data_IF_646065541893
#
_entry.id   IF_646065541893
#
_cell.length_a   1.000
_cell.length_b   1.000
_cell.length_c   1.000
_cell.angle_alpha   90.00
_cell.angle_beta   90.00
_cell.angle_gamma   90.00
#
_symmetry.space_group_name_H-M   'P 1'
#
loop_
_entity.id
_entity.type
_entity.pdbx_description
1 polymer ?
#
# COMPACT_ATOMS: atom_id res chain seq x y z
N UNK A 1 27.24 -52.53 -35.88
CA UNK A 1 28.37 -51.31 -35.69
C UNK A 1 27.39 -50.43 -35.50
N UNK A 2 27.39 -49.84 -34.03
CA UNK A 2 26.74 -48.86 -34.08
C UNK A 2 28.31 -47.60 -33.34
N UNK A 3 28.28 -46.84 -34.42
CA UNK A 3 29.67 -46.08 -34.11
C UNK A 3 28.25 -44.88 -33.22
N UNK A 4 29.05 -44.65 -31.71
CA UNK A 4 28.65 -43.90 -30.83
C UNK A 4 29.69 -42.50 -31.02
N UNK A 5 28.57 -41.37 -31.62
CA UNK A 5 29.15 -40.35 -32.13
C UNK A 5 29.59 -39.60 -30.95
N UNK A 6 30.64 -39.46 -30.46
CA UNK A 6 31.66 -39.00 -29.25
C UNK A 6 30.73 -37.36 -29.60
N UNK A 7 30.01 -36.52 -28.83
CA UNK A 7 29.60 -35.12 -29.37
C UNK A 7 30.89 -34.76 -28.62
N UNK A 8 31.77 -34.19 -29.49
CA UNK A 8 32.71 -33.35 -28.51
C UNK A 8 32.31 -32.15 -28.27
N UNK A 9 32.65 -31.30 -27.29
CA UNK A 9 32.24 -30.33 -26.55
C UNK A 9 32.73 -29.89 -27.81
N UNK A 10 32.09 -28.20 -27.37
CA UNK A 10 32.97 -27.18 -28.32
C UNK A 10 33.84 -26.15 -27.51
N UNK A 11 34.71 -26.03 -27.82
CA UNK A 11 36.06 -25.13 -27.71
C UNK A 11 35.26 -24.11 -26.56
N UNK A 12 36.15 -23.83 -25.57
CA UNK A 12 35.43 -22.61 -24.40
C UNK A 12 34.87 -21.63 -24.96
N UNK A 13 35.85 -20.91 -25.70
CA UNK A 13 35.75 -19.62 -26.75
C UNK A 13 34.45 -19.62 -27.45
N UNK A 14 33.95 -21.01 -27.66
CA UNK A 14 32.80 -21.31 -28.38
C UNK A 14 31.05 -22.45 -27.95
N UNK A 15 31.78 -22.40 -26.63
CA UNK A 15 30.46 -22.71 -25.69
C UNK A 15 29.92 -21.91 -25.20
N UNK A 16 28.19 -21.50 -25.79
CA UNK A 16 27.65 -19.89 -25.81
C UNK A 16 27.42 -20.05 -23.85
N UNK A 17 27.51 -21.20 -23.22
CA UNK A 17 27.55 -20.88 -21.63
C UNK A 17 28.51 -20.31 -21.11
N UNK A 18 29.57 -20.77 -21.67
CA UNK A 18 31.08 -20.14 -21.21
C UNK A 18 30.99 -18.31 -21.66
N UNK A 19 30.79 -18.67 -22.55
CA UNK A 19 30.69 -16.76 -23.25
C UNK A 19 29.56 -16.20 -22.32
N UNK A 20 28.25 -16.96 -22.41
CA UNK A 20 27.25 -15.97 -21.46
C UNK A 20 27.73 -15.80 -19.76
N UNK A 21 28.58 -16.71 -19.25
CA UNK A 21 29.13 -16.63 -17.75
C UNK A 21 30.25 -15.42 -18.21
N UNK A 22 30.73 -15.81 -18.99
CA UNK A 22 32.21 -14.38 -19.03
C UNK A 22 31.85 -13.07 -19.16
N UNK A 23 30.54 -12.94 -20.29
CA UNK A 23 29.88 -11.78 -20.75
C UNK A 23 29.31 -11.32 -19.44
N UNK A 24 28.64 -12.07 -18.47
CA UNK A 24 28.21 -11.69 -17.35
C UNK A 24 28.84 -11.20 -16.08
N UNK A 25 30.10 -11.44 -16.21
CA UNK A 25 31.16 -11.58 -14.92
C UNK A 25 32.22 -10.48 -16.21
N UNK A 26 32.09 -10.07 -16.65
CA UNK A 26 33.08 -8.76 -17.46
C UNK A 26 31.83 -7.38 -17.51
N UNK A 27 30.25 -7.83 -16.79
CA UNK A 27 28.92 -6.50 -16.80
C UNK A 27 29.28 -6.56 -15.54
N UNK A 28 29.32 -7.48 -14.56
CA UNK A 28 29.35 -7.10 -13.22
C UNK A 28 30.92 -6.57 -12.96
N UNK A 29 31.82 -6.86 -13.20
CA UNK A 29 33.24 -6.03 -12.61
C UNK A 29 33.47 -4.88 -13.73
N UNK A 30 32.59 -4.73 -14.83
CA UNK A 30 32.83 -3.41 -15.05
C UNK A 30 32.11 -2.37 -14.34
N UNK A 31 30.57 -2.73 -13.95
CA UNK A 31 29.33 -2.20 -12.78
C UNK A 31 30.37 -1.89 -11.50
N UNK A 32 31.34 -3.30 -11.45
CA UNK A 32 31.90 -2.84 -9.85
C UNK A 32 32.60 -1.85 -9.56
N UNK A 33 33.72 -1.97 -10.63
CA UNK A 33 34.60 -0.85 -11.10
C UNK A 33 33.79 0.24 -10.90
N UNK A 34 33.22 0.96 -11.86
CA UNK A 34 32.19 2.21 -11.98
C UNK A 34 31.81 2.47 -10.31
N UNK A 35 31.10 1.60 -9.85
CA UNK A 35 30.80 2.06 -8.73
C UNK A 35 32.10 2.29 -7.43
N UNK A 36 33.10 1.28 -7.73
CA UNK A 36 34.35 1.39 -6.67
C UNK A 36 34.74 2.84 -6.88
N UNK A 37 34.72 3.51 -8.13
CA UNK A 37 35.19 4.84 -8.82
C UNK A 37 34.30 5.71 -8.18
N UNK A 38 32.92 6.05 -8.37
CA UNK A 38 31.98 6.49 -7.76
C UNK A 38 32.21 6.59 -5.92
N UNK A 39 32.52 5.75 -5.59
CA UNK A 39 32.23 6.10 -4.37
C UNK A 39 33.78 6.62 -3.43
N UNK A 40 34.96 6.09 -4.00
CA UNK A 40 36.05 6.22 -4.16
C UNK A 40 36.44 8.43 -4.52
N UNK A 41 35.60 8.95 -5.06
CA UNK A 41 35.46 10.29 -5.90
C UNK A 41 34.72 10.90 -4.80
N UNK A 42 33.09 10.06 -4.15
CA UNK A 42 32.46 10.57 -3.17
C UNK A 42 33.33 10.76 -1.86
N UNK A 43 33.94 10.27 -1.40
CA UNK A 43 34.97 10.37 -0.36
C UNK A 43 35.83 10.95 -0.27
N UNK A 44 36.18 11.06 -1.28
CA UNK A 44 37.75 12.56 -1.63
C UNK A 44 37.19 13.35 -1.41
N UNK A 45 35.77 13.67 -2.40
CA UNK A 45 35.19 14.85 -2.62
C UNK A 45 34.73 15.24 -1.34
N UNK A 46 34.26 14.31 -0.64
CA UNK A 46 33.77 14.99 0.81
C UNK A 46 34.75 15.48 1.84
N UNK A 47 35.70 14.68 1.84
CA UNK A 47 36.57 15.07 2.47
C UNK A 47 37.13 16.26 2.43
N UNK A 48 37.57 16.94 0.75
CA UNK A 48 37.62 18.02 0.26
C UNK A 48 36.99 18.87 0.76
N UNK A 49 35.94 18.78 0.95
CA UNK A 49 34.99 20.24 1.15
C UNK A 49 34.90 20.11 2.84
N UNK A 50 35.09 19.49 3.45
CA UNK A 50 34.58 19.28 4.60
C UNK A 50 33.59 18.66 5.10
N UNK A 51 32.67 18.21 4.29
CA UNK A 51 31.43 17.76 4.32
C UNK A 51 31.81 16.18 5.40
N UNK A 52 30.17 15.65 6.00
CA UNK A 52 30.83 14.23 6.69
C UNK A 52 31.10 13.22 5.82
N UNK A 53 31.33 12.27 6.58
CA UNK A 53 31.76 10.69 5.65
C UNK A 53 30.34 10.27 5.02
N UNK A 54 30.42 9.68 3.71
CA UNK A 54 29.15 8.89 3.14
C UNK A 54 28.80 8.15 3.93
N UNK A 55 28.95 7.79 5.24
CA UNK A 55 28.55 6.35 6.11
C UNK A 55 28.49 7.44 7.42
N UNK A 56 28.22 8.50 7.49
CA UNK A 56 28.28 9.24 8.60
C UNK A 56 26.39 9.30 8.65
N UNK A 57 25.87 9.22 9.66
CA UNK A 57 24.33 9.43 9.97
C UNK A 57 24.24 9.92 11.37
N UNK A 58 24.91 10.86 12.03
CA UNK A 58 25.13 11.52 13.38
C UNK A 58 24.24 12.55 12.85
N UNK A 59 24.32 12.93 12.14
CA UNK A 59 23.16 13.99 11.44
C UNK A 59 21.59 13.93 12.22
N UNK A 60 21.07 12.39 11.94
CA UNK A 60 19.75 12.38 12.27
C UNK A 60 19.10 12.56 13.89
N UNK A 61 20.39 12.34 14.36
CA UNK A 61 20.30 12.77 16.20
C UNK A 61 20.30 14.57 16.34
N UNK A 62 20.76 14.94 15.21
CA UNK A 62 20.42 16.53 15.16
C UNK A 62 19.10 17.34 15.37
N UNK A 63 18.73 18.65 15.77
CA UNK A 63 17.49 18.47 15.60
C UNK A 63 17.14 19.40 14.17
N UNK A 64 15.52 19.18 14.22
CA UNK A 64 15.19 19.72 12.60
C UNK A 64 15.68 20.80 12.18
N UNK A 65 15.32 21.84 13.43
CA UNK A 65 15.66 23.47 13.51
C UNK A 65 14.61 24.59 12.97
N UNK A 66 13.68 23.61 12.28
CA UNK A 66 12.53 24.05 11.93
C UNK A 66 10.86 23.56 11.93
N UNK A 67 9.87 24.10 12.18
CA UNK A 67 8.93 23.09 12.68
C UNK A 67 8.36 23.24 11.20
N UNK A 68 8.08 21.76 11.02
CA UNK A 68 7.18 21.02 9.62
C UNK A 68 6.28 21.26 9.64
N UNK A 69 5.45 22.61 8.90
CA UNK A 69 4.51 22.61 8.51
C UNK A 69 3.40 21.27 7.91
N UNK A 70 2.54 21.25 8.48
CA UNK A 70 1.17 20.19 8.09
C UNK A 70 1.89 18.76 9.31
N UNK A 71 2.43 19.30 9.87
CA UNK A 71 2.67 18.55 11.01
C UNK A 71 2.93 18.93 12.25
N UNK A 72 2.87 18.06 13.54
CA UNK A 72 2.94 18.13 14.94
C UNK A 72 4.60 17.76 15.32
N UNK A 73 5.47 18.37 14.48
CA UNK A 73 6.91 18.13 14.39
C UNK A 73 7.43 19.72 14.83
N UNK A 74 8.11 19.41 16.02
CA UNK A 74 8.53 20.43 16.79
C UNK A 74 10.06 21.29 16.22
N UNK A 75 10.41 22.16 16.11
CA UNK A 75 12.15 22.12 15.64
C UNK A 75 13.36 21.79 16.29
N UNK A 76 12.93 21.68 17.95
CA UNK A 76 13.69 20.78 18.90
C UNK A 76 13.76 19.26 18.80
N UNK A 77 12.93 18.67 17.65
CA UNK A 77 12.77 17.43 17.66
C UNK A 77 13.93 16.73 16.53
N UNK A 78 14.47 15.71 16.79
CA UNK A 78 15.65 14.91 16.38
C UNK A 78 15.11 14.76 14.63
N UNK A 79 15.71 14.77 13.67
CA UNK A 79 15.66 14.18 12.18
C UNK A 79 14.92 12.88 12.21
N UNK A 80 15.92 12.11 13.45
CA UNK A 80 15.26 10.40 13.24
C UNK A 80 13.73 10.86 13.32
N UNK A 81 13.25 11.43 14.41
CA UNK A 81 12.04 11.49 14.81
C UNK A 81 10.89 11.75 13.72
N UNK A 82 11.65 13.07 12.61
CA UNK A 82 10.84 13.53 11.93
C UNK A 82 10.28 12.29 10.59
N UNK A 83 11.59 11.60 10.24
CA UNK A 83 12.06 10.56 9.49
C UNK A 83 10.77 9.55 9.59
N UNK A 84 10.61 9.56 11.18
CA UNK A 84 10.04 7.85 11.47
C UNK A 84 8.79 8.38 11.62
N UNK A 85 8.06 9.99 11.26
CA UNK A 85 6.70 10.59 11.18
C UNK A 85 6.35 10.53 9.99
N UNK A 86 7.30 10.79 9.00
CA UNK A 86 7.42 10.30 7.06
C UNK A 86 6.86 9.27 6.72
N UNK A 87 7.64 8.11 7.61
CA UNK A 87 8.00 6.70 7.11
C UNK A 87 6.71 6.10 7.81
N UNK A 88 6.15 6.54 8.94
CA UNK A 88 4.52 5.98 9.31
C UNK A 88 3.57 6.68 8.46
N UNK A 89 4.04 7.99 7.85
CA UNK A 89 2.54 8.47 7.07
C UNK A 89 2.65 7.85 5.56
N UNK A 90 4.05 7.43 4.68
CA UNK A 90 4.11 6.41 4.03
C UNK A 90 3.10 5.11 4.10
N UNK A 91 3.53 4.42 4.81
CA UNK A 91 3.41 3.12 5.35
C UNK A 91 1.76 3.59 5.67
N UNK A 92 0.95 4.22 6.12
CA UNK A 92 -0.27 4.70 5.98
C UNK A 92 -0.77 4.73 4.65
N UNK A 93 -0.72 5.68 3.93
CA UNK A 93 -0.74 5.99 2.44
C UNK A 93 -0.96 4.86 1.64
N UNK A 94 0.06 3.95 1.94
CA UNK A 94 0.25 2.64 0.85
C UNK A 94 -0.79 1.80 1.27
N UNK A 95 -1.15 1.34 2.78
CA UNK A 95 -2.26 0.16 2.77
C UNK A 95 -3.37 0.85 2.49
N UNK A 96 -4.08 2.06 3.07
CA UNK A 96 -5.08 2.55 3.12
C UNK A 96 -5.52 2.55 1.46
N UNK A 97 -4.39 3.14 0.93
CA UNK A 97 -4.09 2.86 -0.76
C UNK A 97 -4.62 2.02 -1.69
N UNK A 98 -3.74 0.51 -0.87
CA UNK A 98 -3.46 -0.56 -1.83
C UNK A 98 -5.08 -1.25 -1.74
N UNK A 99 -5.55 -1.14 0.00
CA UNK A 99 -6.83 -1.52 0.48
C UNK A 99 -8.24 -0.84 -0.57
N UNK A 100 -8.24 0.60 -0.94
CA UNK A 100 -9.50 1.36 -1.70
C UNK A 100 -9.00 0.64 -3.13
N UNK A 101 -7.95 0.99 -3.50
CA UNK A 101 -7.65 0.56 -5.06
C UNK A 101 -8.06 -0.79 -5.12
N UNK A 102 -7.95 -1.65 -4.80
CA UNK A 102 -8.11 -3.01 -4.87
C UNK A 102 -9.44 -2.94 -4.96
N UNK A 103 -10.50 -2.77 -3.87
CA UNK A 103 -12.25 -2.68 -4.03
C UNK A 103 -12.89 -2.13 -4.94
N UNK A 104 -11.97 -0.50 -5.29
CA UNK A 104 -12.55 -0.02 -6.45
C UNK A 104 -12.17 -0.23 -7.66
N UNK A 105 -10.82 -0.95 -8.10
CA UNK A 105 -10.61 -1.68 -9.75
C UNK A 105 -11.36 -2.56 -9.80
N UNK A 106 -11.37 -3.35 -8.50
CA UNK A 106 -11.81 -5.04 -8.55
C UNK A 106 -13.49 -5.01 -9.27
N UNK A 107 -14.20 -4.02 -8.38
CA UNK A 107 -15.49 -3.39 -8.88
C UNK A 107 -15.66 -2.90 -10.12
N UNK A 108 -14.83 -1.84 -10.59
CA UNK A 108 -14.62 -1.63 -12.24
C UNK A 108 -14.22 -2.77 -13.00
N UNK A 109 -13.68 -3.37 -12.64
CA UNK A 109 -13.24 -4.27 -13.50
C UNK A 109 -14.26 -5.31 -13.96
N UNK A 110 -14.65 -5.68 -12.79
CA UNK A 110 -16.07 -7.05 -13.00
C UNK A 110 -17.03 -5.47 -14.22
N UNK A 111 -17.42 -4.43 -13.10
CA UNK A 111 -18.29 -3.31 -14.09
C UNK A 111 -18.33 -3.50 -15.50
N UNK A 112 -17.15 -3.14 -15.88
CA UNK A 112 -16.64 -3.24 -17.46
C UNK A 112 -16.97 -4.32 -18.34
N UNK A 113 -17.15 -5.49 -17.71
CA UNK A 113 -17.57 -7.01 -17.91
C UNK A 113 -19.06 -6.95 -18.35
N UNK A 114 -20.08 -6.17 -17.24
CA UNK A 114 -21.86 -5.89 -17.34
C UNK A 114 -22.28 -6.59 -18.29
N UNK A 115 -23.30 -6.82 -18.68
CA UNK A 115 -24.72 -6.66 -19.59
C UNK A 115 -25.24 -5.51 -19.38
N UNK A 116 -25.26 -4.87 -18.52
CA UNK A 116 -25.59 -3.30 -18.35
C UNK A 116 -25.17 -2.40 -19.16
N UNK A 117 -25.67 -2.46 -20.00
CA UNK A 117 -24.50 -1.17 -20.77
C UNK A 117 -24.04 0.56 -20.31
N UNK A 118 -24.96 0.93 -19.61
CA UNK A 118 -24.54 1.97 -18.39
C UNK A 118 -23.12 1.87 -18.01
N UNK A 119 -23.55 0.51 -16.80
CA UNK A 119 -22.31 0.39 -16.24
C UNK A 119 -20.80 -0.41 -17.33
N UNK A 120 -21.10 -1.03 -17.81
CA UNK A 120 -19.82 -1.10 -18.96
C UNK A 120 -19.36 -0.02 -19.32
N UNK A 121 -20.71 1.20 -19.68
CA UNK A 121 -19.64 2.25 -20.23
C UNK A 121 -19.11 3.14 -19.52
N UNK A 122 -19.69 3.58 -18.49
CA UNK A 122 -19.19 4.02 -16.99
C UNK A 122 -17.58 3.71 -16.71
N UNK A 123 -17.67 2.60 -16.23
CA UNK A 123 -16.55 1.58 -16.11
C UNK A 123 -15.60 2.08 -17.14
N UNK A 124 -15.76 1.69 -18.06
CA UNK A 124 -14.74 1.86 -19.69
C UNK A 124 -14.23 3.58 -19.59
N UNK A 125 -15.21 4.77 -19.76
CA UNK A 125 -14.97 5.81 -19.55
C UNK A 125 -13.89 6.10 -18.34
N UNK A 126 -14.42 5.96 -17.22
CA UNK A 126 -13.33 6.04 -15.95
C UNK A 126 -11.83 5.52 -15.91
N UNK A 127 -11.83 4.57 -16.68
CA UNK A 127 -10.66 3.64 -16.72
C UNK A 127 -9.57 4.85 -17.83
N UNK A 128 -10.40 4.60 -18.62
CA UNK A 128 -9.71 5.10 -20.31
C UNK A 128 -9.05 6.78 -19.37
N UNK A 129 -9.70 7.41 -18.85
CA UNK A 129 -9.48 8.51 -18.03
C UNK A 129 -8.27 8.89 -17.14
N UNK A 130 -8.49 7.78 -16.36
CA UNK A 130 -7.57 8.05 -14.88
C UNK A 130 -6.66 7.20 -15.79
N UNK A 131 -6.07 6.54 -16.45
CA UNK A 131 -5.68 5.40 -16.72
C UNK A 131 -4.07 5.69 -17.83
N UNK A 132 -5.08 7.38 -18.70
CA UNK A 132 -4.36 8.06 -19.83
C UNK A 132 -3.88 9.36 -19.14
N UNK A 133 -4.41 9.66 -17.82
CA UNK A 133 -3.76 10.61 -17.02
C UNK A 133 -2.60 10.64 -16.23
N UNK A 134 -1.20 11.17 -16.32
CA UNK A 134 -0.41 10.73 -15.19
C UNK A 134 -0.89 11.34 -13.67
N UNK A 135 -0.43 10.78 -12.82
CA UNK A 135 -0.82 10.45 -11.81
C UNK A 135 -0.56 11.79 -11.00
N UNK A 136 0.80 12.56 -10.88
CA UNK A 136 0.57 13.77 -10.74
C UNK A 136 -0.74 14.73 -10.72
N UNK A 137 -0.64 14.71 -12.40
CA UNK A 137 -1.98 15.49 -12.47
C UNK A 137 -3.21 15.21 -12.06
N UNK A 138 -3.34 13.98 -11.69
CA UNK A 138 -4.36 13.85 -11.23
C UNK A 138 -4.55 14.29 -9.35
N UNK A 139 -3.25 14.30 -9.08
CA UNK A 139 -3.14 14.59 -7.67
C UNK A 139 -3.46 16.09 -7.99
N UNK A 140 -2.81 17.01 -8.38
CA UNK A 140 -2.72 18.29 -8.12
C UNK A 140 -4.31 19.09 -8.82
N UNK A 141 -4.66 18.40 -9.88
CA UNK A 141 -6.25 18.33 -9.76
C UNK A 141 -7.11 18.30 -9.10
N UNK A 142 -7.14 17.29 -8.13
CA UNK A 142 -7.99 17.42 -6.80
C UNK A 142 -7.61 18.45 -5.82
N UNK A 143 -6.51 18.25 -5.52
CA UNK A 143 -6.35 19.62 -4.59
C UNK A 143 -5.98 20.95 -4.38
N UNK A 144 -5.79 21.39 -5.75
CA UNK A 144 -5.64 23.17 -6.35
C UNK A 144 -6.83 22.90 -7.26
N UNK A 145 -7.52 22.07 -8.03
CA UNK A 145 -8.38 22.19 -9.14
C UNK A 145 -10.00 21.93 -8.07
N UNK A 146 -10.06 21.17 -7.25
CA UNK A 146 -11.21 20.90 -6.58
C UNK A 146 -11.46 21.27 -4.93
N UNK A 147 -10.31 20.96 -4.19
CA UNK A 147 -10.07 21.18 -2.89
C UNK A 147 -9.97 22.97 -2.60
N UNK A 148 -8.95 23.26 -2.94
CA UNK A 148 -8.42 24.81 -2.88
C UNK A 148 -9.71 25.70 -3.70
N UNK A 149 -9.58 25.89 -5.03
CA UNK A 149 -9.79 26.60 -5.32
C UNK A 149 -11.39 26.34 -6.25
N UNK A 150 -11.90 24.82 -6.16
CA UNK A 150 -13.67 24.25 -6.93
C UNK A 150 -14.11 24.57 -5.76
N UNK A 151 -14.49 25.00 -4.44
CA UNK A 151 -15.22 25.19 -3.67
C UNK A 151 -15.45 23.93 -3.18
N UNK A 152 -15.26 22.80 -3.55
CA UNK A 152 -15.63 21.26 -2.57
C UNK A 152 -15.58 21.71 -1.53
N UNK A 153 -14.62 21.69 -0.96
CA UNK A 153 -14.62 22.15 0.90
C UNK A 153 -15.28 23.27 0.87
N UNK A 154 -15.53 23.34 1.90
CA UNK A 154 -17.16 25.01 2.48
C UNK A 154 -15.95 25.76 3.26
N UNK A 155 -16.23 26.87 2.92
CA UNK A 155 -15.44 27.79 3.56
C UNK A 155 -15.20 27.76 5.11
N UNK A 156 -14.34 28.14 5.95
CA UNK A 156 -14.14 28.30 7.05
C UNK A 156 -15.37 29.08 8.03
N UNK A 157 -15.95 29.85 7.69
CA UNK A 157 -16.97 31.07 7.86
C UNK A 157 -18.22 29.53 7.79
N UNK A 158 -18.08 29.00 6.76
CA UNK A 158 -19.59 28.22 6.16
C UNK A 158 -19.07 26.68 6.65
N UNK A 159 -18.47 25.81 7.79
CA UNK A 159 -18.37 24.79 7.42
C UNK A 159 -19.30 24.14 7.28
N UNK A 160 -19.73 22.95 6.95
CA UNK A 160 -20.41 21.51 6.69
C UNK A 160 -20.07 20.73 7.44
N UNK A 161 -21.10 20.45 8.68
CA UNK A 161 -20.85 19.03 9.77
C UNK A 161 -22.20 18.30 9.63
N UNK A 162 -22.17 17.19 9.46
CA UNK A 162 -22.79 16.21 10.04
C UNK A 162 -22.50 16.02 11.38
N UNK A 163 -23.17 16.60 12.32
CA UNK A 163 -23.42 16.38 14.02
C UNK A 163 -23.22 14.75 14.34
N UNK A 164 -22.37 15.26 15.32
CA UNK A 164 -21.00 14.06 15.48
C UNK A 164 -20.77 12.92 14.79
N UNK A 165 -20.71 13.34 13.27
CA UNK A 165 -20.44 12.44 12.08
C UNK A 165 -19.10 12.85 11.79
N UNK A 166 -19.38 13.93 10.82
CA UNK A 166 -18.57 14.49 9.93
C UNK A 166 -18.41 16.21 10.23
N UNK A 167 -17.36 16.74 10.24
CA UNK A 167 -16.82 18.10 9.79
C UNK A 167 -16.00 18.19 8.53
N UNK A 168 -16.38 19.15 7.87
CA UNK A 168 -15.33 19.50 6.76
C UNK A 168 -15.10 20.81 6.42
N UNK A 169 -13.91 21.62 5.98
CA UNK A 169 -14.14 22.71 5.79
C UNK A 169 -12.42 23.20 5.00
N UNK A 170 -12.11 24.36 4.42
CA UNK A 170 -10.60 24.20 3.47
C UNK A 170 -9.77 23.82 4.10
N UNK A 171 -9.28 23.49 5.71
CA UNK A 171 -8.61 23.28 6.62
C UNK A 171 -8.27 21.71 6.41
N UNK A 172 -9.62 20.90 5.99
CA UNK A 172 -9.37 19.52 5.68
C UNK A 172 -11.34 18.61 6.19
N UNK A 173 -10.68 17.61 6.29
CA UNK A 173 -12.16 16.93 6.73
C UNK A 173 -12.25 16.14 7.82
N UNK A 174 -13.09 16.16 9.01
CA UNK A 174 -12.73 15.53 10.31
C UNK A 174 -14.30 14.28 10.37
N UNK A 175 -13.67 13.49 10.61
CA UNK A 175 -14.85 12.03 10.76
C UNK A 175 -14.39 11.22 12.19
N UNK A 176 -15.73 11.37 12.95
CA UNK A 176 -16.09 10.63 13.77
C UNK A 176 -15.32 9.29 13.75
N UNK A 177 -14.05 8.90 15.15
CA UNK A 177 -13.32 7.97 14.89
C UNK A 177 -13.08 7.54 16.15
N UNK A 178 -12.88 6.20 16.63
CA UNK A 178 -12.36 5.67 17.84
C UNK A 178 -11.20 6.23 18.17
N UNK A 179 -11.25 6.16 19.29
CA UNK A 179 -9.86 7.08 20.20
C UNK A 179 -10.09 6.47 21.43
N UNK A 180 -8.54 6.01 21.68
CA UNK A 180 -8.19 5.92 22.97
C UNK A 180 -7.90 7.12 24.38
N UNK A 181 -8.98 6.11 25.25
CA UNK A 181 -8.72 7.13 26.63
C UNK A 181 -8.15 6.53 27.31
N UNK A 182 -7.45 6.54 27.94
CA UNK A 182 -6.33 5.67 28.83
C UNK A 182 -5.49 4.39 28.82
N UNK A 183 -5.94 3.43 29.01
CA UNK A 183 -5.35 2.09 28.40
C UNK A 183 -5.87 2.02 27.38
N UNK A 184 -5.01 2.11 26.78
CA UNK A 184 -4.41 1.52 25.29
C UNK A 184 -4.09 0.14 24.92
N UNK A 185 -2.84 0.66 25.48
CA UNK A 185 -1.82 -0.85 25.70
C UNK A 185 -2.62 -2.45 26.18
N UNK A 186 -3.34 -1.77 27.34
CA UNK A 186 -4.33 -2.55 27.90
C UNK A 186 -4.90 -3.04 27.48
N UNK A 187 -5.71 -2.59 26.41
CA UNK A 187 -7.03 -2.81 25.82
C UNK A 187 -6.32 -4.06 24.36
N UNK A 188 -5.43 -3.08 23.77
CA UNK A 188 -4.86 -3.86 22.42
C UNK A 188 -4.47 -4.81 23.16
N UNK A 189 -3.61 -5.26 24.35
CA UNK A 189 -3.22 -6.67 24.30
C UNK A 189 -4.55 -7.55 24.61
N UNK A 190 -5.95 -7.25 25.02
CA UNK A 190 -7.08 -7.91 25.22
C UNK A 190 -7.62 -8.36 24.13
N UNK A 191 -7.12 -7.31 23.15
CA UNK A 191 -7.40 -7.62 21.97
C UNK A 191 -7.06 -8.70 20.83
N UNK A 192 -5.96 -8.61 20.96
CA UNK A 192 -4.38 -9.62 20.42
C UNK A 192 -5.22 -11.11 21.38
N UNK A 193 -5.05 -10.69 22.40
CA UNK A 193 -5.52 -12.46 23.10
C UNK A 193 -6.58 -12.83 22.62
N UNK A 194 -7.81 -11.62 22.49
CA UNK A 194 -9.25 -12.40 21.77
C UNK A 194 -8.88 -12.93 20.42
N UNK A 195 -8.21 -12.37 19.72
CA UNK A 195 -7.52 -12.66 17.85
C UNK A 195 -7.34 -14.27 18.36
N UNK A 196 -6.14 -14.37 19.13
CA UNK A 196 -5.75 -15.58 19.37
C UNK A 196 -6.20 -16.65 19.79
N UNK A 197 -7.32 -16.66 20.67
CA UNK A 197 -8.40 -17.32 21.21
C UNK A 197 -9.33 -17.40 20.17
N UNK A 198 -10.26 -16.32 19.55
CA UNK A 198 -10.91 -16.67 18.40
C UNK A 198 -10.65 -17.70 17.43
N UNK A 199 -9.33 -17.63 16.94
CA UNK A 199 -8.36 -18.22 16.05
C UNK A 199 -7.69 -19.81 16.49
N UNK A 200 -7.74 -19.73 17.80
CA UNK A 200 -7.60 -21.44 18.27
C UNK A 200 -8.77 -22.15 18.42
N UNK A 201 -10.00 -21.47 18.23
CA UNK A 201 -11.33 -21.75 18.68
C UNK A 201 -11.73 -21.73 17.26
N UNK A 202 -11.40 -21.51 16.50
CA UNK A 202 -11.78 -21.31 15.19
C UNK A 202 -10.93 -23.28 14.45
N UNK A 203 -10.02 -23.01 14.53
CA UNK A 203 -9.43 -24.25 14.10
C UNK A 203 -9.28 -25.22 15.05
N UNK A 204 -9.72 -25.48 16.44
CA UNK A 204 -9.68 -26.62 16.90
C UNK A 204 -11.77 -26.93 16.58
N UNK A 205 -12.54 -26.19 16.21
CA UNK A 205 -13.64 -26.75 15.88
C UNK A 205 -13.36 -26.76 14.28
N UNK A 206 -12.50 -26.69 13.26
CA UNK A 206 -12.79 -27.35 11.89
C UNK A 206 -12.36 -28.63 12.31
N UNK A 207 -11.40 -29.01 13.09
CA UNK A 207 -10.62 -30.50 13.24
C UNK A 207 -11.24 -31.31 13.51
N UNK A 208 -12.65 -30.77 14.86
CA UNK A 208 -14.12 -31.57 14.88
C UNK A 208 -14.80 -31.73 13.59
N UNK A 209 -14.53 -30.68 12.88
CA UNK A 209 -15.65 -30.57 11.72
C UNK A 209 -15.39 -31.83 10.67
N UNK A 210 -13.50 -31.67 10.29
CA UNK A 210 -12.89 -32.57 9.76
C UNK A 210 -13.13 -34.40 10.46
N UNK A 211 -12.94 -34.57 11.37
CA UNK A 211 -13.37 -35.81 11.88
C UNK A 211 -14.85 -36.19 12.15
N UNK A 212 -15.91 -35.65 12.47
CA UNK A 212 -16.93 -36.25 12.91
C UNK A 212 -17.54 -35.60 11.60
N UNK A 213 -17.44 -34.83 10.73
CA UNK A 213 -18.14 -34.99 9.45
C UNK A 213 -19.60 -33.96 9.33
N UNK A 214 -19.85 -33.42 10.61
CA UNK A 214 -20.52 -33.12 11.28
C UNK A 214 -20.51 -30.94 11.06
N UNK A 215 -21.60 -30.61 10.93
CA UNK A 215 -21.13 -28.55 10.47
C UNK A 215 -20.73 -28.20 12.08
N UNK A 216 -20.03 -27.76 11.97
CA UNK A 216 -19.06 -26.78 13.61
C UNK A 216 -19.16 -25.85 13.78
N UNK A 217 -19.91 -24.89 12.61
CA UNK A 217 -20.15 -23.50 12.26
C UNK A 217 -18.86 -22.39 13.22
N UNK A 218 -17.38 -22.88 13.01
CA UNK A 218 -16.35 -22.71 13.78
C UNK A 218 -16.21 -21.28 13.91
N UNK A 219 -16.57 -20.66 12.69
CA UNK A 219 -16.40 -18.88 11.92
C UNK A 219 -17.31 -18.28 13.26
N UNK A 220 -18.77 -18.79 13.41
CA UNK A 220 -19.51 -18.37 14.53
C UNK A 220 -18.27 -18.22 15.93
N UNK A 221 -18.13 -19.55 16.21
CA UNK A 221 -17.47 -19.74 17.78
C UNK A 221 -16.34 -19.13 17.74
N UNK A 222 -15.54 -18.81 16.74
CA UNK A 222 -14.04 -18.10 16.47
C UNK A 222 -14.31 -16.32 16.62
N UNK A 223 -15.57 -15.78 15.73
CA UNK A 223 -15.95 -14.48 15.66
C UNK A 223 -16.43 -14.21 17.06
N UNK A 224 -17.16 -15.14 17.84
CA UNK A 224 -17.70 -15.02 19.21
C UNK A 224 -17.42 -14.81 19.83
N UNK A 225 -16.06 -15.78 20.11
CA UNK A 225 -14.81 -15.90 21.63
C UNK A 225 -14.29 -14.60 21.30
N UNK A 226 -13.80 -13.90 20.13
CA UNK A 226 -13.15 -12.58 20.28
C UNK A 226 -14.16 -11.59 20.93
N UNK A 227 -15.38 -11.44 20.18
CA UNK A 227 -16.33 -10.47 20.23
C UNK A 227 -16.29 -10.74 21.78
N UNK A 228 -17.05 -11.52 22.60
CA UNK A 228 -17.15 -11.49 23.78
C UNK A 228 -15.99 -11.21 24.85
N UNK A 229 -14.35 -11.36 24.60
CA UNK A 229 -13.27 -11.07 24.80
C UNK A 229 -12.86 -9.32 24.84
N UNK A 230 -13.21 -8.75 23.92
CA UNK A 230 -12.99 -7.31 23.30
C UNK A 230 -14.17 -6.89 23.88
N UNK A 231 -15.41 -7.16 24.52
CA UNK A 231 -16.49 -6.62 25.29
C UNK A 231 -16.11 -6.89 26.43
N UNK A 232 -15.90 -8.00 27.19
CA UNK A 232 -15.32 -7.81 28.58
C UNK A 232 -14.16 -7.17 28.75
N UNK A 233 -13.57 -7.38 27.86
CA UNK A 233 -12.26 -6.11 28.23
C UNK A 233 -12.51 -4.94 28.31
N UNK A 234 -13.38 -3.92 27.24
CA UNK A 234 -13.88 -2.96 27.39
C UNK A 234 -14.49 -2.83 28.59
N UNK A 235 -15.57 -3.53 29.32
CA UNK A 235 -16.09 -2.64 30.45
C UNK A 235 -15.25 -3.23 31.44
N UNK A 236 -14.41 -4.23 31.61
CA UNK A 236 -13.27 -4.31 32.90
C UNK A 236 -11.88 -2.88 32.74
N UNK A 237 -11.80 -2.68 31.79
CA UNK A 237 -10.92 -1.46 31.49
C UNK A 237 -11.73 0.11 31.77
N UNK A 238 -12.79 0.09 31.62
CA UNK A 238 -13.82 1.00 31.74
C UNK A 238 -14.14 2.08 31.02
N UNK A 239 -14.39 1.58 29.64
CA UNK A 239 -14.55 1.73 28.31
C UNK A 239 -12.88 2.96 27.74
N UNK A 240 -12.28 2.20 27.24
CA UNK A 240 -11.09 1.96 26.93
C UNK A 240 -11.02 2.99 25.32
N UNK A 241 -12.35 3.15 24.76
CA UNK A 241 -12.22 3.86 23.56
C UNK A 241 -13.76 4.79 23.46
N UNK A 242 -13.68 5.89 23.25
CA UNK A 242 -14.52 6.49 23.12
C UNK A 242 -14.41 7.16 21.25
N UNK A 243 -16.01 7.33 21.41
CA UNK A 243 -16.10 8.09 19.81
C UNK A 243 -15.35 9.13 19.98
N UNK A 244 -14.26 9.57 19.17
CA UNK A 244 -14.12 11.09 19.46
C UNK A 244 -15.19 11.74 18.01
N UNK A 245 -15.91 12.47 18.57
CA UNK A 245 -17.35 13.30 17.38
C UNK A 245 -16.23 14.28 16.67
N UNK A 246 -16.37 14.57 15.62
CA UNK A 246 -16.03 16.18 14.87
C UNK A 246 -16.72 17.34 15.74
N UNK A 247 -16.74 18.11 15.85
CA UNK A 247 -17.19 19.40 15.61
C UNK A 247 -16.77 21.02 15.59
N UNK A 248 -17.69 21.76 15.22
CA UNK A 248 -17.09 22.75 14.11
C UNK A 248 -16.99 23.96 15.61
N UNK A 249 -16.12 24.79 15.44
CA UNK A 249 -15.89 26.42 16.56
C UNK A 249 -14.85 27.17 15.86
N UNK A 250 -14.71 28.45 16.73
CA UNK A 250 -14.31 29.86 16.47
C UNK A 250 -12.63 28.78 15.74
N UNK A 251 -11.80 28.18 16.72
CA UNK A 251 -10.70 27.37 16.27
C UNK A 251 -10.96 26.77 15.03
N UNK A 252 -11.90 26.10 14.25
CA UNK A 252 -11.65 25.98 13.44
C UNK A 252 -12.63 23.90 13.74
N UNK A 253 -11.68 22.90 12.67
CA UNK A 253 -12.70 21.67 13.52
C UNK A 253 -11.81 20.91 14.43
N UNK A 254 -12.70 20.69 15.36
CA UNK A 254 -11.99 19.91 16.30
C UNK A 254 -12.35 18.59 16.60
N UNK A 255 -11.77 17.24 16.95
CA UNK A 255 -12.47 15.80 17.59
C UNK A 255 -12.51 15.33 16.10
N UNK A 256 -12.39 14.13 16.34
CA UNK A 256 -12.33 13.18 14.87
C UNK A 256 -10.83 12.72 14.43
N UNK A 257 -11.00 11.63 13.38
CA UNK A 257 -9.85 11.80 12.75
C UNK A 257 -9.47 12.69 11.73
N UNK A 258 -8.89 13.50 11.61
CA UNK A 258 -8.33 15.00 10.53
C UNK A 258 -7.83 14.17 9.49
N UNK A 259 -8.70 14.28 8.34
CA UNK A 259 -7.98 14.52 6.86
C UNK A 259 -7.51 15.44 6.50
N UNK A 260 -6.27 15.78 6.22
CA UNK A 260 -5.82 17.26 5.87
C UNK A 260 -6.46 17.22 4.11
N UNK A 261 -6.35 18.50 3.92
CA UNK A 261 -6.82 18.51 2.11
C UNK A 261 -5.49 17.75 1.18
N UNK A 262 -4.57 18.16 1.72
CA UNK A 262 -3.53 17.28 1.10
C UNK A 262 -3.44 15.84 1.02
N UNK A 263 -3.54 15.37 2.52
CA UNK A 263 -3.78 13.82 2.73
C UNK A 263 -4.98 13.37 1.96
N UNK A 264 -6.32 13.89 1.55
CA UNK A 264 -7.36 13.87 0.96
C UNK A 264 -6.89 13.33 -0.43
N UNK A 265 -6.19 14.45 -1.21
CA UNK A 265 -5.90 14.84 -2.68
C UNK A 265 -5.33 13.77 -2.96
N UNK A 266 -4.12 13.75 -2.21
CA UNK A 266 -2.98 12.34 -2.26
C UNK A 266 -3.62 10.96 -2.39
N UNK A 267 -4.66 10.84 -1.39
CA UNK A 267 -5.19 9.89 -1.11
C UNK A 267 -6.32 8.92 -2.60
N UNK A 268 -6.98 9.88 -2.85
CA UNK A 268 -7.69 10.29 -4.02
C UNK A 268 -7.14 10.06 -4.93
N UNK A 269 -6.61 10.29 -5.28
CA UNK A 269 -5.50 10.60 -6.78
C UNK A 269 -4.99 9.50 -6.93
N UNK A 270 -3.80 8.55 -5.97
CA UNK A 270 -3.60 7.63 -6.64
C UNK A 270 -4.52 6.33 -6.08
N UNK A 271 -5.82 6.37 -5.26
CA UNK A 271 -6.75 5.63 -5.61
C UNK A 271 -7.07 5.73 -6.71
N UNK A 272 -8.01 6.64 -7.31
CA UNK A 272 -8.36 6.76 -9.02
C UNK A 272 -7.70 6.02 -9.97
N UNK A 273 -6.41 6.75 -9.66
CA UNK A 273 -5.03 6.43 -10.50
C UNK A 273 -5.06 4.74 -10.63
N UNK A 274 -4.55 4.25 -9.11
CA UNK A 274 -4.27 3.10 -9.65
C UNK A 274 -5.32 1.84 -9.88
N UNK A 275 -6.67 2.33 -9.33
CA UNK A 275 -7.97 1.92 -9.41
C UNK A 275 -8.42 1.26 -11.02
N UNK A 276 -8.07 2.20 -11.71
CA UNK A 276 -7.68 2.41 -13.64
C UNK A 276 -6.84 1.11 -14.13
N UNK A 277 -6.01 0.76 -13.11
CA UNK A 277 -5.33 0.01 -13.73
C UNK A 277 -5.51 -1.80 -13.49
N UNK A 278 -5.55 -1.70 -12.11
CA UNK A 278 -6.45 -2.69 -11.22
C UNK A 278 -7.92 -3.44 -12.15
N UNK A 279 -8.55 -2.08 -12.00
CA UNK A 279 -9.91 -2.64 -12.91
C UNK A 279 -9.45 -3.35 -14.61
N UNK A 280 -8.55 -2.97 -15.24
CA UNK A 280 -7.94 -3.99 -16.22
C UNK A 280 -7.56 -5.02 -16.20
N UNK A 281 -6.49 -5.11 -15.01
CA UNK A 281 -5.59 -6.38 -15.05
C UNK A 281 -6.82 -6.95 -14.55
N UNK A 282 -7.99 -6.88 -13.85
CA UNK A 282 -9.03 -7.37 -13.27
C UNK A 282 -9.85 -8.36 -14.58
N UNK A 283 -10.83 -7.04 -15.64
CA UNK A 283 -11.07 -7.45 -16.93
C UNK A 283 -10.41 -8.82 -17.76
N UNK A 284 -8.68 -8.51 -17.73
CA UNK A 284 -8.15 -9.38 -18.76
C UNK A 284 -7.72 -10.65 -17.45
N UNK A 285 -7.50 -10.48 -16.96
CA UNK A 285 -7.89 -11.76 -15.90
C UNK A 285 -9.00 -12.44 -16.00
N UNK A 286 -10.33 -12.55 -16.04
CA UNK A 286 -11.57 -12.99 -15.90
C UNK A 286 -11.40 -13.67 -17.80
N UNK A 287 -10.84 -12.69 -18.30
CA UNK A 287 -11.17 -13.04 -19.78
C UNK A 287 -10.22 -14.13 -20.39
N UNK A 288 -8.77 -14.31 -19.67
CA UNK A 288 -7.99 -15.05 -19.24
C UNK A 288 -8.41 -16.79 -19.15
N UNK A 289 -9.56 -16.78 -18.27
CA UNK A 289 -9.60 -18.23 -17.85
C UNK A 289 -10.79 -18.74 -19.47
N UNK A 290 -10.36 -19.54 -19.70
CA UNK A 290 -10.39 -20.40 -20.84
C UNK A 290 -12.63 -20.72 -20.86
N UNK A 291 -12.81 -20.25 -21.96
CA UNK A 291 -14.22 -20.39 -21.98
C UNK A 291 -14.65 -22.08 -22.02
N UNK A 292 -13.64 -23.13 -21.92
CA UNK A 292 -14.88 -24.25 -22.10
C UNK A 292 -14.84 -24.59 -20.31
N UNK A 293 -14.32 -23.47 -19.43
CA UNK A 293 -14.26 -23.37 -17.62
C UNK A 293 -16.04 -23.30 -17.35
N UNK A 294 -16.22 -22.37 -18.02
CA UNK A 294 -17.76 -21.87 -18.12
C UNK A 294 -18.75 -22.52 -18.45
N UNK A 295 -18.15 -23.49 -19.83
CA UNK A 295 -19.32 -23.99 -20.60
C UNK A 295 -19.31 -25.58 -19.89
N UNK A 296 -18.14 -26.21 -19.05
CA UNK A 296 -18.58 -26.94 -18.42
C UNK A 296 -19.29 -26.82 -17.19
N UNK A 297 -19.06 -25.43 -16.38
CA UNK A 297 -19.36 -25.44 -15.34
C UNK A 297 -21.33 -25.03 -15.64
N UNK A 298 -21.60 -24.42 -16.60
CA UNK A 298 -22.70 -24.37 -16.90
C UNK A 298 -23.32 -26.12 -17.45
N UNK A 299 -22.78 -26.54 -18.02
CA UNK A 299 -23.34 -27.87 -18.22
C UNK A 299 -23.50 -28.94 -16.94
N UNK A 300 -22.61 -28.42 -15.58
CA UNK A 300 -23.17 -29.16 -14.19
C UNK A 300 -24.23 -28.16 -13.71
N UNK A 301 -24.97 -27.17 -14.41
CA UNK A 301 -26.55 -26.79 -13.68
C UNK A 301 -25.96 -25.54 -12.95
N UNK A 302 -24.46 -24.97 -12.94
CA UNK A 302 -24.02 -23.88 -12.06
C UNK A 302 -24.66 -22.66 -12.64
N UNK A 303 -25.62 -21.54 -11.74
CA UNK A 303 -26.27 -20.49 -12.35
C UNK A 303 -24.66 -19.33 -12.49
N UNK A 304 -25.17 -18.36 -13.53
CA UNK A 304 -24.05 -17.39 -13.64
C UNK A 304 -23.24 -16.80 -12.51
N UNK A 305 -23.91 -16.56 -11.08
CA UNK A 305 -23.59 -16.04 -10.12
C UNK A 305 -22.11 -17.18 -9.14
N UNK A 306 -23.07 -18.14 -9.92
CA UNK A 306 -21.95 -20.13 -9.26
C UNK A 306 -20.68 -20.38 -10.13
N UNK A 307 -20.98 -20.31 -11.38
CA UNK A 307 -19.76 -19.99 -12.49
C UNK A 307 -18.91 -18.96 -12.08
N UNK A 308 -19.43 -17.67 -11.99
CA UNK A 308 -18.55 -16.86 -11.72
C UNK A 308 -17.75 -16.86 -10.33
N UNK A 309 -18.17 -17.04 -9.02
CA UNK A 309 -17.84 -17.39 -7.75
C UNK A 309 -16.76 -18.48 -7.33
N UNK A 310 -17.40 -19.44 -8.13
CA UNK A 310 -16.80 -20.79 -8.04
C UNK A 310 -16.03 -21.39 -8.90
N UNK A 311 -16.08 -21.24 -10.09
CA UNK A 311 -14.85 -21.06 -11.23
C UNK A 311 -14.25 -20.31 -11.77
N UNK A 312 -14.75 -19.48 -12.41
CA UNK A 312 -14.03 -18.41 -13.11
C UNK A 312 -13.15 -17.34 -11.91
N UNK A 313 -13.60 -17.02 -10.85
CA UNK A 313 -13.07 -15.96 -9.95
C UNK A 313 -11.94 -16.70 -9.29
N UNK A 314 -12.13 -17.59 -8.78
CA UNK A 314 -10.10 -18.61 -8.25
C UNK A 314 -9.58 -18.55 -9.28
N UNK A 315 -9.67 -18.86 -10.82
CA UNK A 315 -8.67 -19.33 -11.65
C UNK A 315 -8.55 -17.64 -12.05
N UNK A 316 -8.91 -16.58 -12.06
CA UNK A 316 -8.43 -15.49 -12.60
C UNK A 316 -7.89 -14.95 -11.65
N UNK A 317 -8.40 -15.16 -9.84
CA UNK A 317 -7.72 -14.17 -9.37
C UNK A 317 -5.92 -14.82 -9.37
N UNK A 318 -5.78 -15.77 -9.82
CA UNK A 318 -4.20 -16.59 -9.95
C UNK A 318 -3.63 -15.64 -11.16
N UNK A 319 -4.12 -15.44 -12.18
CA UNK A 319 -3.61 -14.60 -13.17
C UNK A 319 -3.40 -13.06 -12.55
N UNK A 320 -4.38 -12.69 -11.68
CA UNK A 320 -4.76 -11.43 -11.70
C UNK A 320 -3.40 -10.88 -10.32
N UNK A 321 -3.03 -11.85 -9.36
CA UNK A 321 -2.69 -11.23 -8.32
C UNK A 321 -0.86 -10.74 -8.78
N UNK A 322 -0.11 -11.81 -9.55
CA UNK A 322 1.25 -11.19 -9.73
C UNK A 322 1.38 -9.20 -10.65
N UNK A 323 0.52 -9.45 -11.66
CA UNK A 323 0.18 -7.77 -12.54
C UNK A 323 -0.44 -7.11 -10.90
N UNK A 324 -1.30 -8.10 -10.14
CA UNK A 324 -1.43 -6.49 -8.90
C UNK A 324 -0.71 -6.39 -8.34
N UNK A 325 -0.33 -6.93 -7.76
CA UNK A 325 1.09 -6.56 -6.77
C UNK A 325 2.41 -5.43 -7.72
N UNK A 326 2.71 -5.75 -8.45
CA UNK A 326 3.26 -4.43 -9.15
C UNK A 326 2.43 -3.03 -9.15
N UNK A 327 1.72 -2.96 -9.60
CA UNK A 327 0.63 -1.65 -9.26
C UNK A 327 0.82 -1.64 -7.62
N UNK A 328 0.81 -2.20 -6.65
CA UNK A 328 0.63 -2.26 -5.13
C UNK A 328 2.45 -1.30 -4.94
N UNK A 329 3.03 -2.15 -5.86
CA UNK A 329 4.40 -1.33 -5.36
C UNK A 329 4.35 0.23 -6.30
N UNK A 330 4.10 0.07 -7.53
CA UNK A 330 3.75 1.19 -8.27
C UNK A 330 3.10 2.10 -7.28
N UNK A 331 1.74 2.05 -6.37
CA UNK A 331 0.95 3.20 -5.71
C UNK A 331 2.25 3.60 -4.59
N UNK A 332 3.09 2.69 -3.88
CA UNK A 332 3.37 3.18 -3.01
C UNK A 332 4.74 3.84 -3.30
N UNK A 333 5.46 4.17 -4.37
CA UNK A 333 6.44 4.92 -5.16
C UNK A 333 5.86 5.88 -5.15
N UNK A 334 4.64 6.03 -6.06
CA UNK A 334 4.00 7.31 -6.24
C UNK A 334 3.47 8.21 -5.28
N UNK A 335 3.32 7.77 -3.93
CA UNK A 335 2.59 8.78 -2.87
C UNK A 335 4.39 9.51 -2.11
N UNK A 336 5.57 9.07 -3.10
CA UNK A 336 6.71 10.69 -3.46
C UNK A 336 6.12 11.76 -4.14
N UNK A 337 4.92 11.81 -4.88
CA UNK A 337 4.72 12.62 -5.26
C UNK A 337 3.61 13.78 -4.72
N UNK A 338 3.77 13.13 -3.33
CA UNK A 338 3.08 14.46 -2.58
C UNK A 338 3.65 15.19 -2.60
N UNK A 339 5.30 15.38 -2.84
CA UNK A 339 5.81 16.31 -2.23
C UNK A 339 5.21 17.66 -3.12
N UNK A 340 4.80 17.30 -4.12
CA UNK A 340 4.00 18.69 -5.22
C UNK A 340 2.73 19.39 -4.79
N UNK A 341 2.28 18.73 -3.38
CA UNK A 341 1.21 19.47 -2.70
C UNK A 341 1.80 19.36 -1.17
N UNK A 342 2.66 19.47 -1.36
CA UNK A 342 3.60 19.71 0.37
C UNK A 342 2.46 18.99 1.51
N UNK A 343 2.30 17.29 0.46
CA UNK A 343 1.98 16.93 1.70
C UNK A 343 3.40 15.91 2.74
N UNK A 344 3.13 16.02 4.37
CA UNK A 344 4.27 15.57 5.04
C UNK A 344 4.89 14.24 5.15
N UNK A 345 5.33 13.19 4.11
CA UNK A 345 5.59 11.76 3.89
C UNK A 345 7.27 11.82 3.99
N UNK A 346 7.80 10.78 3.75
CA UNK A 346 8.95 10.21 3.75
C UNK A 346 10.09 11.03 3.00
N UNK A 347 9.62 11.09 1.62
CA UNK A 347 10.19 12.19 0.94
C UNK A 347 10.30 13.54 0.77
N UNK A 348 8.69 14.11 1.20
CA UNK A 348 8.70 15.81 1.94
C UNK A 348 9.93 16.05 3.02
N UNK A 349 9.67 15.01 4.04
CA UNK A 349 10.40 15.54 5.45
C UNK A 349 11.95 15.14 4.75
N UNK A 350 12.62 14.56 4.07
CA UNK A 350 13.75 14.04 3.96
C UNK A 350 14.42 15.49 3.05
N UNK A 351 13.41 15.85 2.20
CA UNK A 351 13.52 17.02 1.57
C UNK A 351 14.05 18.48 2.35
N UNK A 352 13.27 18.72 3.59
CA UNK A 352 13.03 19.94 4.08
C UNK A 352 14.04 19.78 5.13
N UNK A 353 14.72 18.54 5.81
CA UNK A 353 15.43 18.37 6.52
C UNK A 353 17.11 18.14 6.10
N UNK A 354 17.50 18.18 4.33
CA UNK A 354 17.92 18.39 3.56
C UNK A 354 18.07 20.15 3.10
N UNK A 355 17.36 20.98 3.20
CA UNK A 355 17.26 22.16 3.13
C UNK A 355 17.25 22.68 4.27
N UNK A 356 17.23 22.22 5.67
CA UNK A 356 17.69 22.62 6.68
C UNK A 356 19.07 21.89 7.21
N UNK A 357 19.98 21.76 6.16
CA UNK A 357 21.49 21.98 6.24
C UNK A 357 21.79 19.93 6.44
N UNK A 358 20.76 19.40 6.48
CA UNK A 358 21.24 17.82 6.47
C UNK A 358 22.34 17.64 5.07
N UNK A 359 23.10 16.56 5.56
CA UNK A 359 23.95 16.11 3.95
C UNK A 359 23.06 15.47 3.16
N UNK A 360 22.96 15.72 1.95
CA UNK A 360 22.18 15.42 0.35
C UNK A 360 22.31 13.79 0.49
N UNK A 361 23.29 13.89 0.64
CA UNK A 361 23.81 12.14 -0.45
C UNK A 361 23.53 10.91 0.77
N UNK A 362 23.62 11.41 2.17
CA UNK A 362 23.08 10.29 3.16
C UNK A 362 21.59 10.37 3.47
N UNK A 363 21.04 11.31 3.43
CA UNK A 363 19.69 11.35 3.11
C UNK A 363 18.88 11.02 2.26
N UNK A 364 19.00 10.87 0.76
CA UNK A 364 18.19 10.66 0.13
C UNK A 364 18.62 9.07 -0.14
N UNK A 365 19.84 8.62 0.10
CA UNK A 365 20.71 7.30 0.24
C UNK A 365 19.46 6.26 0.85
N UNK A 366 19.56 7.18 2.49
CA UNK A 366 18.43 6.27 3.58
C UNK A 366 16.98 6.35 2.97
N UNK A 367 16.38 7.48 2.47
CA UNK A 367 15.40 7.35 1.62
C UNK A 367 14.75 6.21 0.94
N UNK A 368 15.79 6.23 -0.09
CA UNK A 368 15.83 5.21 -1.15
C UNK A 368 15.96 3.64 -0.68
N UNK A 369 16.58 3.49 0.79
CA UNK A 369 16.83 2.28 1.66
C UNK A 369 15.56 2.03 2.05
N UNK A 370 15.13 2.92 2.63
CA UNK A 370 13.20 2.90 3.51
C UNK A 370 12.65 2.56 2.11
N UNK A 371 12.17 3.36 1.42
CA UNK A 371 11.71 3.00 0.09
C UNK A 371 11.97 1.45 -0.10
N UNK A 372 12.62 1.04 -0.54
CA UNK A 372 13.02 -0.16 -1.13
C UNK A 372 13.17 -1.67 0.08
N UNK A 373 13.38 -1.28 1.34
CA UNK A 373 12.19 -2.08 2.39
C UNK A 373 10.85 -2.48 2.59
N UNK A 374 10.10 -1.32 2.20
CA UNK A 374 8.72 -1.13 2.20
C UNK A 374 8.54 -1.79 0.84
N UNK A 375 8.78 -1.63 -0.31
CA UNK A 375 8.76 -2.27 -1.53
C UNK A 375 8.94 -3.37 -1.24
N UNK A 376 9.93 -4.81 -0.58
CA UNK A 376 10.41 -5.59 -0.23
C UNK A 376 9.29 -5.99 0.77
N UNK A 377 8.76 -5.64 1.91
CA UNK A 377 7.78 -6.20 2.88
C UNK A 377 6.22 -6.37 1.47
N UNK A 378 6.39 -4.99 0.99
CA UNK A 378 5.03 -5.26 0.17
C UNK A 378 5.19 -6.44 -1.04
N UNK A 379 6.45 -6.82 -1.65
CA UNK A 379 6.56 -7.57 -2.80
C UNK A 379 6.36 -9.29 -1.51
N UNK A 380 6.93 -9.16 -0.48
CA UNK A 380 6.78 -10.48 0.51
C UNK A 380 5.27 -11.02 0.34
N UNK A 381 4.64 -9.94 1.19
CA UNK A 381 3.06 -10.33 1.56
C UNK A 381 2.56 -10.80 0.19
N UNK A 382 2.95 -9.79 -1.23
CA UNK A 382 2.14 -10.61 -1.98
C UNK A 382 2.45 -11.46 -2.83
N UNK A 383 3.96 -12.27 -2.89
CA UNK A 383 4.65 -12.71 -3.26
C UNK A 383 3.52 -14.23 -1.88
N UNK A 384 3.68 -13.87 -1.21
CA UNK A 384 3.10 -15.20 0.11
C UNK A 384 1.58 -15.66 -0.19
N UNK A 385 0.65 -14.32 -1.02
CA UNK A 385 -0.50 -14.54 -1.18
C UNK A 385 -0.50 -15.57 -2.72
N UNK A 386 0.32 -14.73 -3.55
CA UNK A 386 0.37 -15.73 -4.73
C UNK A 386 0.67 -17.64 -4.24
N UNK A 387 1.74 -17.68 -3.58
CA UNK A 387 2.10 -18.78 -3.36
C UNK A 387 1.14 -19.62 -2.59
N UNK A 388 0.59 -19.17 -1.81
CA UNK A 388 -0.91 -19.88 -1.15
C UNK A 388 -2.08 -19.78 -2.24
N UNK A 389 -2.03 -19.58 -3.27
CA UNK A 389 -2.97 -19.68 -4.61
C UNK A 389 -2.60 -20.44 -5.42
N UNK A 390 -1.48 -20.76 -5.49
CA UNK A 390 -0.67 -21.43 -6.59
C UNK A 390 -1.40 -23.19 -6.40
N UNK A 391 -1.39 -23.66 -7.64
CA UNK A 391 -1.73 -25.19 -7.26
C UNK A 391 -0.56 -26.00 -7.28
N UNK A 392 -0.29 -27.09 -6.40
CA UNK A 392 0.66 -27.75 -6.72
C UNK A 392 0.93 -28.25 -7.74
N UNK A 393 1.70 -28.62 -8.92
CA UNK A 393 1.68 -29.30 -9.98
C UNK A 393 1.61 -28.85 -11.59
N UNK A 394 1.42 -26.98 -11.21
CA UNK A 394 1.87 -26.56 -13.09
C UNK A 394 2.39 -25.73 -12.91
#
# INVERSE_FOLDING_TARGET
>A
MSETAETTRPPLWRDIRVLRIAGQAAVLLVVGLLLAWMWGNLVTNASRLGLPSPTDFSYLDQPIGQSIAGSDLRATQSRLDALIVGVKRTIQIAIIGIFLTTILGVLLGIGRLSRNWLVAKFARFYVELFRNTPPLVVIIFIYLGLFINGGFLPSTDNPFEIPGLLAMDIRGISVAWPSFTGARSAYLAVLLGGAVLGWSLHRWRNAVQERTGRPSYSWFWGVGAFIAVAAVGWFALGGPVELATPSTGEEGIRGGAKLTPEYAALLLGLVLYTASHIAEITRASIQAVPRGQDEAASALGLTPGQRLRRVILPQSLRVAIPPMANQYLNLMKNSSLAIAIAYVEATKITTDIVANGAPAFQSFILLAFIYLLISLAIAAVTNFVNWKLSIPGR
#
